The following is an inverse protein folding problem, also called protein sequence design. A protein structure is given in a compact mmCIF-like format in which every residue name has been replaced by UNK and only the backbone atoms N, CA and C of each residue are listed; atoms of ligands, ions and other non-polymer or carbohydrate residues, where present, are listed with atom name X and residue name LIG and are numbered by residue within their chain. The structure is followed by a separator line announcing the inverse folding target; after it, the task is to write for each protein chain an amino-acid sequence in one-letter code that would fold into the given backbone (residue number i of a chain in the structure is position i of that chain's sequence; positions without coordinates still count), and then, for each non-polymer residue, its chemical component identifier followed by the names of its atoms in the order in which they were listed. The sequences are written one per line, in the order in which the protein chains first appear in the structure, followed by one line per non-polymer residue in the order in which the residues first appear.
data_IF_970983631699
#
_entry.id   IF_970983631699
#
_cell.length_a   1.000
_cell.length_b   1.000
_cell.length_c   1.000
_cell.angle_alpha   90.00
_cell.angle_beta   90.00
_cell.angle_gamma   90.00
#
_symmetry.space_group_name_H-M   'P 1'
#
loop_
_entity.id
_entity.type
_entity.pdbx_description
1 polymer ?
#
# COMPACT_ATOMS: atom_id res chain seq x y z
N UNK A 1 12.51 57.99 -20.00
CA UNK A 1 13.47 57.91 -19.98
C UNK A 1 14.27 58.38 -18.81
N UNK A 2 14.55 57.61 -18.12
CA UNK A 2 15.21 56.92 -17.34
C UNK A 2 15.88 55.60 -17.27
N UNK A 3 17.01 55.10 -17.68
CA UNK A 3 17.74 53.96 -17.24
C UNK A 3 18.08 53.01 -16.27
N UNK A 4 18.05 52.46 -15.74
CA UNK A 4 18.86 52.02 -14.21
C UNK A 4 19.38 50.41 -14.80
N UNK A 5 20.43 49.58 -15.13
CA UNK A 5 21.10 48.78 -15.39
C UNK A 5 20.95 47.39 -15.46
N UNK A 6 20.80 46.85 -16.29
CA UNK A 6 21.42 45.47 -16.52
C UNK A 6 22.42 45.31 -16.20
N UNK A 7 23.06 44.20 -15.22
CA UNK A 7 24.11 43.42 -14.90
C UNK A 7 23.95 41.85 -14.65
N UNK A 8 24.32 41.54 -15.86
CA UNK A 8 24.85 40.21 -16.62
C UNK A 8 25.02 39.40 -15.52
N UNK A 9 23.58 38.14 -15.72
CA UNK A 9 24.29 36.63 -16.11
C UNK A 9 24.89 36.13 -17.05
N UNK A 10 26.38 36.19 -16.30
CA UNK A 10 27.10 35.10 -17.52
C UNK A 10 26.33 33.41 -17.05
N UNK A 11 25.76 33.49 -18.75
CA UNK A 11 25.37 31.78 -18.64
C UNK A 11 26.34 31.40 -19.34
N UNK A 12 27.12 30.25 -18.34
CA UNK A 12 27.70 28.91 -18.92
C UNK A 12 26.94 28.14 -19.81
N UNK A 13 26.84 27.98 -20.95
CA UNK A 13 26.27 27.50 -21.63
C UNK A 13 26.64 26.18 -21.47
N UNK A 14 25.58 24.97 -20.46
CA UNK A 14 26.58 23.46 -21.01
C UNK A 14 25.44 23.12 -21.83
N UNK A 15 26.24 23.02 -22.71
CA UNK A 15 25.68 22.29 -24.24
C UNK A 15 25.36 20.20 -24.13
N UNK A 16 24.10 20.54 -23.95
CA UNK A 16 23.57 19.13 -23.89
C UNK A 16 23.35 18.24 -25.32
N UNK A 17 24.48 18.16 -25.66
CA UNK A 17 24.17 16.65 -26.98
C UNK A 17 23.14 15.87 -26.94
N UNK A 18 22.05 16.02 -27.32
CA UNK A 18 20.80 14.87 -27.03
C UNK A 18 20.78 14.18 -28.44
N UNK A 19 21.72 13.29 -28.14
CA UNK A 19 22.01 11.93 -29.68
C UNK A 19 21.52 10.78 -28.49
N UNK A 20 20.13 10.38 -28.41
CA UNK A 20 19.68 8.71 -27.88
C UNK A 20 18.67 8.87 -28.42
N UNK A 21 18.64 7.76 -29.66
CA UNK A 21 16.99 7.34 -30.10
C UNK A 21 16.20 6.49 -28.48
N UNK A 22 14.78 6.46 -29.21
CA UNK A 22 14.80 6.31 -27.85
C UNK A 22 14.61 4.43 -27.32
N UNK A 23 14.81 3.93 -26.29
CA UNK A 23 15.25 2.46 -26.39
C UNK A 23 13.74 1.72 -26.42
N UNK A 24 14.14 0.70 -27.38
CA UNK A 24 13.00 -0.12 -27.60
C UNK A 24 12.76 -1.41 -26.26
N UNK A 25 11.11 -0.78 -26.61
CA UNK A 25 10.46 -1.90 -25.42
C UNK A 25 10.93 -2.95 -25.03
N UNK A 26 11.70 -3.41 -24.12
CA UNK A 26 11.51 -4.35 -22.95
C UNK A 26 12.17 -3.76 -21.43
N UNK A 27 10.92 -4.06 -20.50
CA UNK A 27 10.20 -4.66 -20.61
C UNK A 27 8.82 -3.86 -19.41
N UNK A 28 7.90 -5.02 -19.38
CA UNK A 28 6.47 -4.17 -18.90
C UNK A 28 6.07 -4.70 -17.57
N UNK A 29 6.50 -4.99 -16.74
CA UNK A 29 6.36 -5.34 -15.51
C UNK A 29 5.38 -4.71 -14.66
N UNK A 30 4.31 -5.63 -14.48
CA UNK A 30 2.66 -5.30 -13.29
C UNK A 30 2.41 -5.71 -12.35
N UNK A 31 2.87 -4.62 -11.30
CA UNK A 31 2.51 -5.51 -10.13
C UNK A 31 1.39 -4.90 -8.94
N UNK A 32 0.54 -5.79 -8.65
CA UNK A 32 -0.97 -5.12 -7.95
C UNK A 32 -0.42 -5.35 -5.98
N UNK A 33 -0.02 -4.05 -5.79
CA UNK A 33 0.30 -3.72 -4.01
C UNK A 33 -1.07 -3.66 -3.51
N UNK A 34 -1.33 -4.20 -2.24
CA UNK A 34 -2.32 -3.80 -1.15
C UNK A 34 -1.67 -3.53 0.31
N UNK A 35 -2.62 -2.61 1.38
CA UNK A 35 -1.58 -2.45 2.57
C UNK A 35 -0.99 -3.16 3.01
N UNK A 36 -0.18 -2.78 3.46
CA UNK A 36 0.88 -3.04 4.60
C UNK A 36 -0.28 -3.58 5.92
N UNK A 37 -0.97 -2.87 5.66
CA UNK A 37 -1.47 -2.28 7.38
C UNK A 37 -3.16 -2.41 6.99
N UNK A 38 -4.32 -2.87 6.51
CA UNK A 38 -5.63 -2.91 6.00
C UNK A 38 -6.44 -2.42 6.54
N UNK A 39 -5.65 -1.64 7.74
CA UNK A 39 -6.70 -0.68 8.62
C UNK A 39 -6.88 0.54 8.31
N UNK A 40 -6.05 1.15 7.95
CA UNK A 40 -5.16 2.61 8.11
C UNK A 40 -5.13 2.73 6.13
N UNK A 41 -6.09 3.38 6.05
CA UNK A 41 -5.72 3.66 4.53
C UNK A 41 -4.87 4.69 4.70
N UNK A 42 -3.73 4.03 4.14
CA UNK A 42 -2.49 4.90 3.94
C UNK A 42 -1.98 5.66 2.66
N UNK A 43 -2.11 7.00 2.91
CA UNK A 43 -1.66 7.47 1.59
C UNK A 43 -0.39 7.49 1.02
N UNK A 44 0.21 6.05 1.84
CA UNK A 44 1.60 5.75 1.13
C UNK A 44 1.67 4.34 1.86
N UNK A 45 2.41 3.56 0.59
CA UNK A 45 2.77 2.19 1.32
C UNK A 45 4.53 2.03 0.82
N UNK A 46 4.78 0.91 1.00
CA UNK A 46 6.30 0.64 0.96
C UNK A 46 5.82 -0.80 0.04
N UNK A 47 6.26 -0.54 -1.40
CA UNK A 47 7.26 -1.95 -1.99
C UNK A 47 8.67 -1.85 -2.05
N UNK A 48 8.38 -3.35 -1.71
CA UNK A 48 10.07 -3.87 -1.97
C UNK A 48 10.32 -4.45 -3.51
N UNK A 49 11.04 -3.31 -4.53
CA UNK A 49 11.74 -3.83 -5.26
C UNK A 49 12.87 -5.24 -5.41
N UNK A 50 12.49 -5.85 -6.06
CA UNK A 50 13.52 -6.67 -6.14
C UNK A 50 14.25 -6.79 -7.83
N UNK A 51 15.28 -6.35 -7.77
CA UNK A 51 15.78 -7.00 -8.95
C UNK A 51 17.21 -8.11 -9.44
N UNK A 52 16.68 -8.67 -10.12
CA UNK A 52 17.78 -9.44 -10.64
C UNK A 52 18.95 -8.60 -11.67
N UNK A 53 19.76 -8.88 -10.93
CA UNK A 53 21.14 -8.36 -11.06
C UNK A 53 22.62 -8.72 -11.10
N UNK A 54 23.35 -8.76 -11.77
CA UNK A 54 24.89 -9.69 -11.55
C UNK A 54 25.71 -8.47 -10.93
N UNK A 55 25.62 -8.59 -9.68
CA UNK A 55 26.43 -7.73 -8.86
C UNK A 55 28.43 -7.41 -8.95
N UNK A 56 27.90 -8.59 -9.83
CA UNK A 56 29.84 -8.46 -10.29
C UNK A 56 29.98 -7.49 -11.56
N UNK A 57 28.94 -7.22 -12.09
CA UNK A 57 29.53 -6.50 -13.36
C UNK A 57 28.34 -4.84 -13.06
N UNK A 58 27.60 -4.90 -12.28
CA UNK A 58 26.80 -4.02 -11.61
C UNK A 58 27.12 -2.97 -10.33
N UNK A 59 27.80 -1.99 -10.12
CA UNK A 59 27.84 -1.34 -9.28
C UNK A 59 26.70 -0.45 -8.52
N UNK A 60 25.74 -0.23 -9.14
CA UNK A 60 24.71 0.89 -9.25
C UNK A 60 23.14 0.75 -9.59
N UNK A 61 22.80 1.06 -8.86
CA UNK A 61 20.96 0.30 -9.60
C UNK A 61 20.55 2.04 -9.13
N UNK A 62 20.20 2.85 -9.59
CA UNK A 62 18.79 4.33 -9.81
C UNK A 62 17.92 3.71 -9.78
N UNK A 63 16.95 4.12 -8.68
CA UNK A 63 14.99 3.64 -9.25
C UNK A 63 14.71 5.43 -8.81
N UNK A 64 13.80 5.49 -10.10
CA UNK A 64 13.17 7.31 -9.83
C UNK A 64 11.91 6.31 -8.62
N UNK A 65 11.41 7.06 -7.68
CA UNK A 65 10.70 7.11 -6.88
C UNK A 65 9.78 8.10 -7.13
N UNK A 66 8.41 7.91 -6.53
CA UNK A 66 7.49 9.10 -6.69
C UNK A 66 7.93 9.94 -5.23
N UNK A 67 7.87 11.42 -5.65
CA UNK A 67 7.93 12.33 -4.44
C UNK A 67 6.37 12.78 -4.50
N UNK A 68 5.98 13.11 -3.86
CA UNK A 68 5.25 14.29 -3.29
C UNK A 68 5.24 15.23 -2.41
N UNK A 69 5.29 16.95 -2.79
CA UNK A 69 5.21 17.16 -1.33
C UNK A 69 4.13 18.90 -1.66
N UNK A 70 3.67 19.45 -0.17
CA UNK A 70 2.24 19.96 -0.11
C UNK A 70 3.19 21.35 0.61
N UNK A 71 2.83 22.38 -0.13
CA UNK A 71 3.40 23.68 0.57
C UNK A 71 2.22 24.56 0.50
N UNK A 72 1.94 24.82 1.96
CA UNK A 72 1.20 26.13 2.30
C UNK A 72 1.69 27.38 2.36
N UNK A 73 1.25 27.84 1.49
CA UNK A 73 1.33 29.22 0.87
C UNK A 73 0.40 30.39 1.77
N UNK A 74 1.09 31.09 2.96
CA UNK A 74 0.39 32.42 3.68
C UNK A 74 1.30 33.84 3.16
N UNK A 75 0.60 34.54 2.49
CA UNK A 75 2.15 35.44 1.64
C UNK A 75 0.93 36.46 2.01
N UNK A 76 1.85 37.62 2.67
CA UNK A 76 1.15 39.09 2.69
C UNK A 76 2.03 39.91 2.67
N UNK A 77 3.43 39.84 2.33
CA UNK A 77 4.36 40.69 1.62
C UNK A 77 4.75 40.49 0.50
N UNK A 78 6.01 40.99 -0.69
CA UNK A 78 6.58 40.86 -1.19
C UNK A 78 7.83 39.93 -1.33
N UNK A 79 8.09 40.44 0.04
CA UNK A 79 9.32 39.71 0.92
C UNK A 79 9.14 38.46 1.35
N UNK A 80 7.73 38.01 1.66
CA UNK A 80 7.31 36.93 2.27
C UNK A 80 7.40 35.91 0.86
N UNK A 81 6.92 36.61 0.02
CA UNK A 81 6.53 35.79 -1.85
C UNK A 81 7.80 35.26 -2.00
N UNK A 82 9.25 35.79 -2.18
CA UNK A 82 10.49 35.67 -2.28
C UNK A 82 11.44 34.90 -1.35
N UNK A 83 11.09 34.77 -0.16
CA UNK A 83 11.48 34.24 0.82
C UNK A 83 10.92 32.50 0.96
N UNK A 84 9.46 32.45 0.30
CA UNK A 84 9.09 31.53 0.09
C UNK A 84 9.63 30.34 -1.11
N UNK A 85 9.54 31.25 -2.08
CA UNK A 85 10.16 30.38 -3.59
C UNK A 85 11.32 29.61 -3.11
N UNK A 86 12.42 30.66 -2.65
CA UNK A 86 13.35 30.15 -1.99
C UNK A 86 13.17 28.71 -1.20
N UNK A 87 12.20 28.82 -0.32
CA UNK A 87 11.97 27.73 0.80
C UNK A 87 11.94 26.62 0.17
N UNK A 88 10.79 26.86 -0.73
CA UNK A 88 10.27 25.20 -1.82
C UNK A 88 11.48 24.75 -2.58
N UNK A 89 11.88 25.92 -3.44
CA UNK A 89 13.48 25.69 -4.03
C UNK A 89 14.37 24.80 -3.57
N UNK A 90 14.75 24.95 -2.22
CA UNK A 90 15.71 23.82 -1.22
C UNK A 90 15.11 22.82 -1.05
N UNK A 91 13.75 22.84 -0.95
CA UNK A 91 12.93 21.70 -0.62
C UNK A 91 13.24 20.37 -1.38
N UNK A 92 13.23 20.82 -2.58
CA UNK A 92 13.28 20.41 -3.83
C UNK A 92 14.32 18.92 -4.45
N UNK A 93 14.00 17.75 -4.62
CA UNK A 93 15.45 17.13 -5.21
C UNK A 93 16.05 17.67 -6.34
N UNK A 94 17.41 17.63 -6.63
CA UNK A 94 18.21 18.19 -7.32
C UNK A 94 17.53 17.58 -8.90
N UNK A 95 17.18 16.39 -8.75
CA UNK A 95 17.11 16.24 -10.19
C UNK A 95 15.69 15.22 -10.47
N UNK A 96 14.52 16.15 -10.23
CA UNK A 96 13.31 16.04 -9.52
C UNK A 96 12.75 15.74 -11.07
N UNK A 97 12.19 14.61 -11.22
CA UNK A 97 11.31 15.12 -13.06
C UNK A 97 9.92 15.58 -12.54
N UNK A 98 9.21 16.61 -12.48
CA UNK A 98 7.93 16.88 -12.50
C UNK A 98 6.52 16.21 -13.15
N UNK A 99 5.92 15.71 -12.85
CA UNK A 99 4.86 14.92 -13.20
C UNK A 99 3.50 15.90 -13.16
N UNK A 100 3.04 16.12 -12.14
CA UNK A 100 2.34 17.42 -11.94
C UNK A 100 2.18 18.32 -10.79
N UNK A 101 1.65 19.45 -11.08
CA UNK A 101 1.72 20.91 -10.44
C UNK A 101 -0.08 21.10 -9.93
N UNK A 102 -0.30 21.18 -8.60
CA UNK A 102 -1.87 21.49 -8.34
C UNK A 102 -1.68 22.85 -7.28
N UNK A 103 -2.72 23.28 -7.59
CA UNK A 103 -2.58 24.83 -6.70
C UNK A 103 -3.94 24.77 -6.42
N UNK A 104 -4.50 24.82 -5.07
CA UNK A 104 -5.78 25.41 -4.40
C UNK A 104 -5.71 26.40 -3.75
N UNK A 105 -6.65 27.11 -3.93
CA UNK A 105 -6.80 28.81 -3.54
C UNK A 105 -8.10 28.58 -2.30
N UNK A 106 -8.22 29.09 -1.02
CA UNK A 106 -9.17 28.21 -0.32
C UNK A 106 -9.86 29.28 -0.12
N UNK A 107 -10.40 30.53 -0.67
CA UNK A 107 -11.24 31.76 -0.73
C UNK A 107 -12.42 31.34 -2.06
N UNK A 108 -11.98 30.61 -2.67
CA UNK A 108 -13.67 30.10 -3.86
C UNK A 108 -13.61 28.45 -4.28
N UNK A 109 -14.73 28.45 -4.28
CA UNK A 109 -15.39 27.29 -4.46
C UNK A 109 -15.29 26.39 -5.59
N UNK A 110 -13.91 26.73 -6.51
CA UNK A 110 -13.69 26.14 -7.82
C UNK A 110 -12.62 25.42 -7.93
N UNK A 111 -12.36 24.33 -8.22
CA UNK A 111 -11.17 23.51 -8.58
C UNK A 111 -10.72 24.70 -9.82
N UNK A 112 -9.40 24.80 -10.02
CA UNK A 112 -8.70 25.55 -11.42
C UNK A 112 -8.71 23.70 -11.75
N UNK A 113 -9.28 23.62 -13.22
CA UNK A 113 -9.52 22.52 -14.29
C UNK A 113 -7.95 22.26 -13.96
N UNK A 114 -7.84 21.01 -14.24
CA UNK A 114 -6.71 20.07 -15.13
C UNK A 114 -6.53 20.22 -16.60
N UNK A 115 -7.36 20.05 -17.04
CA UNK A 115 -7.58 20.79 -18.90
C UNK A 115 -7.15 22.17 -19.37
N UNK A 116 -7.24 22.84 -18.27
CA UNK A 116 -7.22 24.12 -18.92
C UNK A 116 -5.84 25.06 -18.37
N UNK A 117 -4.84 24.21 -17.68
CA UNK A 117 -3.65 23.86 -17.51
C UNK A 117 -2.35 23.80 -18.45
N UNK A 118 -3.12 22.91 -19.27
CA UNK A 118 -2.30 22.70 -20.73
C UNK A 118 -0.70 21.99 -20.15
N UNK A 119 -0.37 21.56 -19.26
CA UNK A 119 1.04 21.24 -18.93
C UNK A 119 1.26 19.46 -19.13
N UNK A 120 2.20 19.35 -20.75
CA UNK A 120 2.54 18.26 -21.04
C UNK A 120 3.89 18.04 -20.59
N UNK A 121 4.13 17.24 -19.97
CA UNK A 121 6.37 17.22 -20.05
C UNK A 121 6.49 15.93 -20.55
N UNK A 122 6.97 15.76 -21.71
CA UNK A 122 8.04 14.88 -22.29
C UNK A 122 9.63 14.81 -21.65
N UNK A 123 9.72 15.88 -21.17
CA UNK A 123 11.24 16.31 -20.85
C UNK A 123 11.94 16.53 -19.71
N UNK A 124 12.47 15.75 -19.42
CA UNK A 124 13.42 16.18 -17.58
C UNK A 124 13.75 17.42 -17.43
N UNK A 125 12.45 18.22 -17.17
CA UNK A 125 12.36 19.83 -16.56
C UNK A 125 12.30 19.60 -15.04
N UNK A 126 13.06 20.11 -14.21
CA UNK A 126 13.57 20.25 -12.75
C UNK A 126 12.21 21.38 -12.40
N UNK A 127 11.57 20.69 -11.34
CA UNK A 127 10.57 21.54 -10.84
C UNK A 127 10.71 23.26 -10.28
N UNK A 128 12.53 23.54 -10.38
CA UNK A 128 12.78 24.53 -9.82
C UNK A 128 12.86 25.40 -11.26
N UNK A 129 13.01 24.75 -12.13
CA UNK A 129 13.07 25.87 -13.56
C UNK A 129 11.71 25.45 -13.93
N UNK A 130 10.65 24.81 -13.73
CA UNK A 130 9.12 25.15 -13.64
C UNK A 130 8.72 26.35 -12.88
N UNK A 131 9.04 26.21 -12.13
CA UNK A 131 8.41 27.48 -10.89
C UNK A 131 9.14 28.92 -11.86
N UNK A 132 10.12 29.08 -12.77
CA UNK A 132 10.75 29.95 -12.99
C UNK A 132 9.95 30.40 -14.37
N UNK A 133 9.18 29.49 -15.51
CA UNK A 133 8.60 29.69 -16.60
C UNK A 133 7.34 30.68 -16.57
N UNK A 134 7.45 31.27 -17.68
CA UNK A 134 6.87 32.24 -17.44
C UNK A 134 4.69 32.15 -17.21
N UNK A 135 4.20 30.66 -17.81
CA UNK A 135 3.28 30.50 -17.43
C UNK A 135 3.01 29.97 -16.18
N UNK A 136 3.65 29.17 -15.52
CA UNK A 136 4.07 28.61 -13.81
C UNK A 136 4.06 30.25 -13.36
N UNK A 137 4.70 31.08 -13.46
CA UNK A 137 5.24 32.62 -12.74
C UNK A 137 3.93 33.08 -12.87
N UNK A 138 2.96 33.21 -14.00
CA UNK A 138 1.72 33.79 -13.88
C UNK A 138 0.86 33.24 -13.21
N UNK A 139 0.54 32.01 -13.14
CA UNK A 139 -0.12 31.33 -12.29
C UNK A 139 0.12 31.54 -10.84
N UNK A 140 1.24 31.61 -10.69
CA UNK A 140 2.05 32.16 -8.77
C UNK A 140 1.44 33.19 -8.96
N UNK A 141 1.89 33.99 -10.11
CA UNK A 141 1.69 35.76 -9.89
C UNK A 141 0.10 36.10 -9.35
N UNK A 142 -0.82 35.12 -10.12
CA UNK A 142 -2.56 35.52 -10.29
C UNK A 142 -2.47 34.85 -8.67
N UNK A 143 -2.21 33.69 -7.93
CA UNK A 143 -1.93 33.84 -6.43
C UNK A 143 -1.78 34.76 -5.78
N UNK A 144 -0.53 35.68 -6.36
CA UNK A 144 0.24 36.62 -5.61
C UNK A 144 -0.68 38.01 -5.48
N UNK A 145 -2.08 38.35 -6.65
CA UNK A 145 -2.18 39.44 -6.82
C UNK A 145 -4.22 39.66 -5.99
N UNK A 146 -3.99 38.82 -4.86
CA UNK A 146 -5.28 38.39 -4.35
C UNK A 146 -4.37 38.47 -2.47
N UNK A 147 -4.69 39.78 -1.94
CA UNK A 147 -3.96 39.84 -0.32
C UNK A 147 -5.28 38.85 0.11
N UNK A 148 -4.72 38.35 1.19
CA UNK A 148 -5.03 37.40 2.25
C UNK A 148 -5.61 36.23 1.90
N UNK A 149 -5.67 35.29 1.00
CA UNK A 149 -6.12 34.38 0.90
C UNK A 149 -4.89 32.80 0.87
N UNK A 150 -5.14 32.28 2.01
CA UNK A 150 -4.47 30.67 2.23
C UNK A 150 -4.70 29.92 1.22
N UNK A 151 -3.70 29.26 0.03
CA UNK A 151 -3.04 28.46 -1.17
C UNK A 151 -2.08 27.40 -0.26
N UNK A 152 -2.27 26.12 -1.16
CA UNK A 152 -1.48 25.08 -1.13
C UNK A 152 -1.06 25.01 -2.17
N UNK A 153 -0.24 24.75 -2.70
CA UNK A 153 0.70 24.27 -3.79
C UNK A 153 1.41 22.62 -3.62
N UNK A 154 1.04 21.72 -4.41
CA UNK A 154 1.08 20.67 -3.83
C UNK A 154 2.06 20.13 -5.32
N UNK A 155 2.94 19.51 -5.15
CA UNK A 155 3.89 19.15 -6.43
C UNK A 155 4.11 17.61 -6.16
N UNK A 156 4.11 17.27 -7.39
CA UNK A 156 4.51 15.71 -7.71
C UNK A 156 5.33 15.07 -8.71
N UNK A 157 6.23 14.36 -8.57
CA UNK A 157 7.26 14.11 -9.57
C UNK A 157 8.28 12.86 -9.13
N UNK A 158 9.48 12.77 -9.78
CA UNK A 158 9.92 11.39 -9.52
C UNK A 158 11.69 11.82 -9.22
N UNK A 159 11.96 11.57 -8.26
CA UNK A 159 13.45 11.60 -7.34
C UNK A 159 14.14 10.00 -7.50
N UNK A 160 15.14 10.29 -7.94
CA UNK A 160 16.35 9.32 -7.94
C UNK A 160 16.64 8.61 -6.58
N UNK A 161 16.86 7.85 -6.39
CA UNK A 161 17.57 7.30 -5.44
C UNK A 161 18.36 5.99 -6.07
N UNK A 162 19.28 6.54 -5.67
CA UNK A 162 20.91 5.46 -5.95
C UNK A 162 21.28 4.70 -4.76
N UNK A 163 20.91 2.74 -5.20
CA UNK A 163 21.49 1.81 -3.92
C UNK A 163 22.41 1.69 -5.09
N UNK A 164 23.71 1.14 -4.48
CA UNK A 164 24.79 0.48 -4.51
C UNK A 164 24.98 -0.84 -4.20
N UNK A 165 25.12 -1.79 -5.11
CA UNK A 165 24.85 -2.98 -5.28
C UNK A 165 26.23 -3.79 -4.24
N UNK A 166 26.72 -3.38 -3.71
CA UNK A 166 27.96 -3.32 -2.97
C UNK A 166 27.79 -3.54 -1.53
N UNK A 167 27.41 -4.07 -0.59
CA UNK A 167 26.90 -3.65 0.86
C UNK A 167 25.73 -4.69 0.88
N UNK A 168 24.64 -4.54 0.66
CA UNK A 168 23.54 -5.17 0.77
C UNK A 168 23.76 -6.74 1.19
N UNK A 169 23.34 -6.66 2.03
CA UNK A 169 23.32 -8.76 3.00
C UNK A 169 22.79 -9.22 2.18
N UNK A 170 22.93 -10.45 1.97
CA UNK A 170 21.82 -11.80 1.36
C UNK A 170 21.30 -12.77 2.77
N UNK A 171 20.31 -13.09 2.01
CA UNK A 171 20.10 -13.97 2.14
C UNK A 171 19.62 -15.26 1.09
N UNK A 172 20.38 -15.17 0.15
CA UNK A 172 20.07 -16.13 -1.34
C UNK A 172 22.02 -16.63 -1.34
N UNK A 173 21.19 -17.53 -1.80
CA UNK A 173 22.79 -18.56 -1.93
C UNK A 173 23.80 -17.84 -3.25
N UNK A 174 23.17 -17.09 -3.65
CA UNK A 174 23.73 -17.05 -5.68
C UNK A 174 24.26 -14.97 -5.77
N UNK A 175 24.31 -14.87 -4.69
CA UNK A 175 24.53 -13.19 -5.36
C UNK A 175 23.87 -12.20 -6.06
N UNK A 176 22.84 -12.43 -6.82
CA UNK A 176 22.08 -12.01 -7.70
C UNK A 176 21.10 -11.13 -7.93
N UNK A 177 20.76 -10.87 -6.29
CA UNK A 177 19.19 -9.92 -5.67
C UNK A 177 19.91 -8.57 -5.74
N UNK A 178 19.34 -7.10 -5.95
CA UNK A 178 19.09 -5.86 -4.85
C UNK A 178 17.43 -6.17 -4.66
N UNK A 179 17.73 -5.67 -3.23
CA UNK A 179 16.26 -5.43 -2.79
C UNK A 179 15.94 -4.05 -2.63
N UNK A 180 15.56 -3.24 -3.37
CA UNK A 180 15.50 -1.72 -3.20
C UNK A 180 13.88 -0.98 -1.93
N UNK A 181 13.31 -0.88 -1.10
CA UNK A 181 12.11 -0.39 -0.90
C UNK A 181 11.96 1.22 -1.69
N UNK A 182 10.54 1.12 -2.21
CA UNK A 182 10.35 1.68 -3.24
C UNK A 182 8.79 2.97 -2.06
N UNK A 183 8.47 4.14 -1.90
CA UNK A 183 7.24 4.35 -1.11
C UNK A 183 6.65 4.52 -2.65
N UNK A 184 4.96 4.19 -2.65
CA UNK A 184 4.15 3.74 -3.41
C UNK A 184 2.93 4.81 -3.24
N UNK A 185 2.17 5.08 -4.17
CA UNK A 185 1.26 6.58 -3.89
C UNK A 185 -0.57 5.74 -4.37
N UNK A 186 -1.25 5.73 -3.60
CA UNK A 186 -3.12 4.80 -4.12
C UNK A 186 -2.76 5.13 -5.68
N UNK A 187 -3.60 3.85 -6.05
CA UNK A 187 -3.55 4.24 -7.91
C UNK A 187 -2.17 3.44 -8.76
N UNK A 188 -1.84 3.71 -9.65
CA UNK A 188 -0.97 3.84 -10.70
C UNK A 188 0.53 4.32 -10.30
N UNK A 189 1.18 3.59 -10.37
CA UNK A 189 2.65 4.05 -10.09
C UNK A 189 3.52 3.73 -11.17
N UNK A 190 4.08 4.54 -11.54
CA UNK A 190 5.09 4.20 -13.32
C UNK A 190 6.90 4.36 -12.45
N UNK A 191 7.47 3.27 -11.97
CA UNK A 191 8.69 3.18 -11.49
C UNK A 191 9.58 3.17 -12.42
N UNK A 192 10.44 4.27 -13.14
CA UNK A 192 11.42 3.88 -13.73
C UNK A 192 12.81 3.68 -13.15
N UNK A 193 13.68 2.64 -13.85
CA UNK A 193 15.10 2.61 -13.08
C UNK A 193 16.00 2.69 -14.03
N UNK A 194 17.03 2.68 -14.05
CA UNK A 194 18.33 2.40 -14.69
C UNK A 194 19.74 1.93 -13.75
N UNK A 195 20.19 0.81 -14.74
CA UNK A 195 21.80 0.04 -14.21
C UNK A 195 22.90 0.62 -14.69
N UNK A 196 23.44 0.67 -13.58
CA UNK A 196 25.68 1.57 -14.08
C UNK A 196 25.98 0.12 -13.86
N UNK A 197 27.11 -0.15 -14.76
CA UNK A 197 28.72 -0.41 -14.70
C UNK A 197 29.36 -0.08 -13.37
N UNK A 198 30.36 -0.75 -13.04
CA UNK A 198 31.60 -0.15 -11.99
C UNK A 198 32.11 1.50 -12.69
N UNK A 199 32.28 1.30 -13.61
CA UNK A 199 32.82 2.59 -14.71
C UNK A 199 31.81 3.67 -14.72
N UNK A 200 29.97 3.55 -13.73
CA UNK A 200 29.77 4.50 -14.44
C UNK A 200 28.68 4.55 -15.82
N UNK A 201 28.75 3.84 -16.32
CA UNK A 201 28.40 3.52 -17.79
C UNK A 201 26.54 3.14 -17.80
N UNK A 202 25.87 3.32 -18.17
CA UNK A 202 24.71 3.19 -18.04
C UNK A 202 24.89 1.49 -19.17
N UNK A 203 23.60 0.19 -18.46
CA UNK A 203 24.30 -0.74 -18.77
C UNK A 203 22.64 -1.17 -19.70
N UNK A 204 22.18 -0.49 -18.63
CA UNK A 204 19.87 -0.78 -18.87
C UNK A 204 18.97 -0.08 -18.12
N UNK A 205 18.10 0.37 -18.70
CA UNK A 205 16.62 1.04 -18.54
C UNK A 205 15.56 0.36 -18.75
N UNK A 206 14.89 0.06 -17.36
CA UNK A 206 13.43 -0.19 -17.79
C UNK A 206 12.20 0.49 -16.62
N UNK A 207 11.07 0.30 -17.21
CA UNK A 207 9.37 0.73 -16.24
C UNK A 207 9.07 -0.71 -15.75
N UNK A 208 8.97 -0.09 -14.26
CA UNK A 208 8.11 -1.43 -13.73
C UNK A 208 6.74 -0.66 -13.35
N UNK A 209 5.68 -0.44 -13.37
CA UNK A 209 4.20 -0.64 -12.97
C UNK A 209 3.39 -1.52 -12.08
N UNK A 210 3.14 -0.24 -10.94
CA UNK A 210 2.99 -0.93 -9.42
C UNK A 210 1.36 -0.24 -9.28
N UNK A 211 0.54 -0.88 -9.83
CA UNK A 211 -1.03 -0.17 -9.22
C UNK A 211 -1.37 -1.17 -7.35
N UNK A 212 -1.09 0.23 -6.49
CA UNK A 212 -1.21 0.33 -5.24
C UNK A 212 -2.74 0.52 -5.00
N UNK A 213 -3.41 -1.15 -4.25
CA UNK A 213 -5.35 -0.53 -5.06
C UNK A 213 -5.45 -0.61 -2.70
N UNK A 214 -5.87 0.44 -2.58
CA UNK A 214 -6.14 0.85 -1.25
C UNK A 214 -7.30 0.53 -0.79
N UNK A 215 -8.42 0.05 -1.73
CA UNK A 215 -9.68 -0.91 -1.61
C UNK A 215 -9.72 -2.29 -0.95
N UNK A 216 -10.28 -2.74 -0.20
CA UNK A 216 -10.32 -4.30 0.09
C UNK A 216 -11.06 -4.53 -0.79
N UNK A 217 -12.80 -4.29 -0.71
CA UNK A 217 -14.04 -4.85 -0.93
C UNK A 217 -14.37 -4.54 -2.31
N UNK A 218 -13.84 -3.16 -3.47
CA UNK A 218 -14.01 -3.27 -4.42
C UNK A 218 -13.60 -1.65 -5.80
N UNK A 219 -12.43 -2.44 -6.07
CA UNK A 219 -12.39 -1.95 -7.37
C UNK A 219 -11.92 -2.79 -8.33
N UNK A 220 -12.00 -2.33 -9.39
CA UNK A 220 -11.64 -3.67 -10.93
C UNK A 220 -10.15 -3.08 -10.62
N UNK A 221 -9.32 -3.79 -10.42
CA UNK A 221 -8.18 -4.30 -10.83
C UNK A 221 -7.59 -4.10 -12.11
N UNK A 222 -7.00 -3.13 -12.47
CA UNK A 222 -6.60 -3.07 -14.70
C UNK A 222 -6.23 -4.26 -14.25
N UNK A 223 -6.49 -4.52 -15.79
CA UNK A 223 -5.93 -6.04 -16.76
C UNK A 223 -4.75 -5.91 -16.42
N UNK A 224 -4.12 -6.88 -16.32
CA UNK A 224 -2.47 -7.62 -16.51
C UNK A 224 -1.91 -6.84 -14.77
N UNK A 225 -2.17 -6.50 -13.89
CA UNK A 225 -1.57 -6.57 -12.75
C UNK A 225 -1.63 -7.75 -11.82
N UNK A 226 -0.98 -8.35 -11.52
CA UNK A 226 -0.43 -9.44 -10.76
C UNK A 226 -0.26 -9.48 -9.13
N UNK A 227 -0.34 -9.56 -8.28
CA UNK A 227 0.43 -10.10 -6.67
C UNK A 227 1.86 -10.65 -7.20
N UNK A 228 2.77 -10.22 -7.46
CA UNK A 228 4.48 -10.74 -7.39
C UNK A 228 4.42 -11.85 -6.34
N UNK A 229 4.82 -13.36 -6.89
CA UNK A 229 5.39 -13.80 -6.18
C UNK A 229 6.66 -14.27 -6.22
N UNK A 230 6.96 -14.57 -5.08
CA UNK A 230 8.26 -14.92 -5.12
C UNK A 230 8.82 -16.12 -5.30
N UNK A 231 7.74 -17.28 -4.77
CA UNK A 231 7.86 -18.83 -5.56
C UNK A 231 7.64 -18.74 -7.15
N UNK A 232 8.44 -18.88 -7.65
CA UNK A 232 8.33 -19.21 -9.14
C UNK A 232 8.89 -20.38 -9.39
N UNK A 233 8.68 -20.99 -10.44
CA UNK A 233 9.84 -22.24 -10.54
C UNK A 233 11.46 -21.98 -10.92
N UNK A 234 11.05 -20.42 -11.67
CA UNK A 234 12.54 -20.05 -12.01
C UNK A 234 13.29 -19.83 -10.71
N UNK A 235 12.95 -19.19 -9.67
CA UNK A 235 13.17 -18.81 -8.17
C UNK A 235 13.54 -19.88 -7.52
N UNK A 236 12.44 -20.99 -7.52
CA UNK A 236 12.83 -22.26 -6.76
C UNK A 236 14.25 -22.89 -7.45
N UNK A 237 14.05 -22.86 -8.29
CA UNK A 237 15.15 -23.77 -9.52
C UNK A 237 16.80 -23.27 -8.97
N UNK A 238 16.61 -22.13 -8.81
CA UNK A 238 17.95 -21.49 -7.93
C UNK A 238 18.33 -21.70 -6.57
N UNK A 239 17.24 -22.07 -5.79
CA UNK A 239 17.11 -22.39 -4.17
C UNK A 239 17.59 -24.14 -4.18
N UNK A 240 16.88 -24.77 -4.43
CA UNK A 240 16.33 -26.44 -4.54
C UNK A 240 18.31 -26.78 -5.15
N UNK A 241 19.09 -26.78 -5.60
CA UNK A 241 20.70 -27.01 -4.82
C UNK A 241 21.21 -27.14 -3.88
N UNK A 242 21.00 -26.19 -2.96
CA UNK A 242 21.13 -26.25 -1.78
C UNK A 242 20.35 -26.11 -0.49
N UNK A 243 18.99 -26.15 -1.49
CA UNK A 243 17.81 -26.09 -0.21
C UNK A 243 16.80 -27.44 -0.38
N UNK A 244 15.83 -28.10 0.56
CA UNK A 244 14.78 -28.79 0.10
C UNK A 244 13.57 -28.09 0.69
N UNK A 245 12.89 -28.02 -0.11
CA UNK A 245 10.92 -27.40 -0.52
C UNK A 245 10.38 -28.17 0.74
N UNK A 246 10.87 -29.14 0.95
CA UNK A 246 9.79 -30.18 2.18
C UNK A 246 9.52 -30.19 3.51
N UNK A 247 8.51 -29.58 3.64
CA UNK A 247 8.18 -29.11 5.06
C UNK A 247 8.30 -30.63 5.92
N UNK A 248 8.93 -30.87 6.52
CA UNK A 248 9.20 -31.66 7.65
C UNK A 248 10.56 -32.42 7.82
N UNK A 249 10.78 -32.46 9.44
CA UNK A 249 12.03 -32.97 9.56
C UNK A 249 12.82 -33.92 8.51
N UNK A 250 14.11 -33.67 8.01
CA UNK A 250 15.19 -34.50 7.48
C UNK A 250 16.01 -34.24 7.20
N UNK A 251 17.37 -34.64 7.58
CA UNK A 251 18.55 -34.16 8.06
C UNK A 251 19.37 -33.99 7.24
N UNK A 252 19.33 -34.13 5.80
CA UNK A 252 20.16 -34.10 4.61
C UNK A 252 20.88 -32.96 3.74
N UNK A 253 19.54 -31.91 3.83
CA UNK A 253 19.66 -30.41 3.30
C UNK A 253 19.31 -29.40 4.07
N UNK A 254 19.50 -28.41 4.24
CA UNK A 254 18.27 -27.92 5.58
C UNK A 254 17.43 -27.70 4.71
N UNK A 255 16.80 -28.18 5.39
CA UNK A 255 14.93 -27.85 4.99
C UNK A 255 14.69 -26.41 5.22
N UNK A 256 14.32 -26.16 4.26
CA UNK A 256 13.61 -24.82 3.67
C UNK A 256 12.09 -24.21 5.03
N UNK A 257 13.22 -23.88 5.99
CA UNK A 257 11.33 -23.43 6.96
C UNK A 257 11.48 -22.05 6.52
N UNK A 258 9.77 -21.99 6.02
CA UNK A 258 9.34 -21.40 5.73
C UNK A 258 9.39 -19.89 6.67
N UNK A 259 10.05 -20.18 7.72
CA UNK A 259 9.79 -18.96 8.80
C UNK A 259 11.45 -18.41 8.60
N UNK A 260 11.94 -19.02 8.06
CA UNK A 260 13.60 -18.45 7.58
C UNK A 260 13.55 -17.20 6.89
N UNK A 261 12.08 -16.90 6.06
CA UNK A 261 11.84 -16.05 4.94
C UNK A 261 11.01 -15.48 5.45
N UNK A 262 9.74 -15.71 6.08
CA UNK A 262 8.41 -15.49 6.36
C UNK A 262 8.03 -14.89 7.82
N UNK A 263 9.21 -14.86 8.27
CA UNK A 263 9.09 -14.62 10.32
C UNK A 263 8.44 -13.53 10.45
N UNK A 264 7.56 -12.64 9.64
CA UNK A 264 6.79 -11.88 9.89
C UNK A 264 5.56 -12.26 9.60
N UNK A 265 5.11 -13.28 9.61
CA UNK A 265 3.89 -13.90 9.18
C UNK A 265 3.81 -14.66 10.83
N UNK A 266 4.63 -15.65 11.55
CA UNK A 266 4.47 -15.90 12.17
C UNK A 266 4.38 -15.00 13.73
N UNK A 267 4.93 -13.78 13.91
CA UNK A 267 5.37 -12.98 15.12
C UNK A 267 3.77 -11.74 15.36
N UNK A 268 3.20 -12.44 14.95
CA UNK A 268 1.43 -11.63 15.01
C UNK A 268 1.48 -11.78 16.40
N UNK A 269 0.43 -10.84 17.08
CA UNK A 269 -0.09 -10.87 18.19
C UNK A 269 -1.06 -11.69 18.52
N UNK A 270 -1.85 -12.60 17.61
CA UNK A 270 -2.71 -13.52 17.42
C UNK A 270 -2.33 -14.14 15.79
N UNK A 271 -1.22 -15.24 16.44
CA UNK A 271 -1.03 -16.50 15.12
C UNK A 271 -2.43 -17.29 15.11
N UNK A 272 -2.82 -17.45 13.86
CA UNK A 272 -3.77 -19.41 13.64
C UNK A 272 -2.21 -19.76 14.03
N UNK A 273 -3.13 -21.02 15.07
CA UNK A 273 -2.87 -22.34 15.59
C UNK A 273 -1.34 -22.76 14.79
N UNK A 274 -2.07 -23.55 13.14
CA UNK A 274 -1.10 -24.31 12.30
C UNK A 274 0.59 -22.99 12.01
N UNK A 275 0.03 -22.13 11.97
CA UNK A 275 1.34 -21.45 11.87
C UNK A 275 1.94 -21.31 13.02
N UNK A 276 1.71 -20.95 14.38
CA UNK A 276 2.87 -21.37 15.72
C UNK A 276 3.33 -22.82 15.16
N UNK A 277 2.91 -23.65 15.15
CA UNK A 277 3.21 -25.25 14.43
C UNK A 277 4.49 -25.01 13.55
N UNK A 278 4.85 -23.95 12.77
CA UNK A 278 5.03 -24.22 11.32
C UNK A 278 4.43 -24.95 10.09
N UNK A 279 3.34 -25.54 10.44
CA UNK A 279 3.06 -26.28 9.06
C UNK A 279 2.04 -25.55 7.98
N UNK A 280 2.89 -24.57 7.45
CA UNK A 280 2.34 -23.86 6.60
C UNK A 280 1.44 -24.89 5.60
N UNK A 281 1.87 -26.54 5.07
CA UNK A 281 1.20 -26.92 4.19
C UNK A 281 0.27 -27.62 4.06
N UNK A 282 -0.63 -27.47 5.16
CA UNK A 282 -2.03 -27.49 5.54
C UNK A 282 -3.10 -26.76 4.46
N UNK A 283 -2.47 -25.14 4.23
CA UNK A 283 -3.17 -24.38 3.51
C UNK A 283 -2.43 -24.19 2.20
N UNK A 284 -0.98 -24.11 2.34
CA UNK A 284 -0.66 -24.33 0.94
C UNK A 284 0.21 -25.26 0.24
N UNK A 285 0.26 -25.25 -1.02
CA UNK A 285 0.62 -26.01 -2.35
C UNK A 285 2.68 -25.90 -2.36
N UNK A 286 3.10 -26.20 -1.40
CA UNK A 286 4.98 -25.98 -0.93
C UNK A 286 5.13 -27.21 -1.91
N UNK A 287 4.77 -27.33 -3.14
CA UNK A 287 5.48 -28.15 -4.40
C UNK A 287 6.25 -26.55 -4.69
N UNK A 288 7.74 -26.91 -5.62
CA UNK A 288 8.49 -26.12 -6.30
C UNK A 288 7.43 -25.78 -7.60
N UNK A 289 7.85 -24.00 -7.98
CA UNK A 289 6.71 -23.93 -8.97
C UNK A 289 5.34 -23.82 -9.01
N UNK A 290 4.70 -24.15 -7.96
CA UNK A 290 3.10 -23.75 -7.47
C UNK A 290 2.76 -22.60 -6.96
N UNK A 291 4.00 -21.87 -7.03
CA UNK A 291 3.64 -20.59 -6.64
C UNK A 291 2.94 -20.51 -5.33
N UNK A 292 3.06 -22.02 -4.49
CA UNK A 292 2.52 -21.38 -2.81
C UNK A 292 1.31 -21.41 -2.82
N UNK A 293 0.43 -21.91 -3.81
CA UNK A 293 -1.20 -21.42 -4.33
C UNK A 293 -1.53 -21.88 -2.78
N UNK A 294 -2.59 -20.86 -2.16
CA UNK A 294 -3.49 -21.36 -1.77
C UNK A 294 -4.44 -23.00 -1.77
N UNK A 295 -4.69 -23.78 -0.82
CA UNK A 295 -5.12 -25.21 -1.57
C UNK A 295 -6.54 -24.60 -0.94
N UNK A 296 -6.76 -23.40 -0.48
CA UNK A 296 -8.58 -22.96 -0.58
C UNK A 296 -8.49 -22.27 -1.66
N UNK A 297 -9.56 -22.15 -2.50
CA UNK A 297 -10.20 -21.74 -3.81
C UNK A 297 -10.88 -20.17 -3.51
N UNK A 298 -10.46 -18.94 -3.95
CA UNK A 298 -11.32 -18.23 -3.56
C UNK A 298 -12.80 -18.23 -4.02
N UNK A 299 -13.44 -18.08 -3.87
CA UNK A 299 -15.04 -18.28 -3.90
C UNK A 299 -15.62 -18.96 -4.14
N UNK A 300 -15.22 -20.84 -4.14
CA UNK A 300 -15.83 -21.88 -4.05
C UNK A 300 -15.83 -22.66 -2.60
N UNK A 301 -16.74 -22.35 -1.52
CA UNK A 301 -17.13 -22.69 -0.32
C UNK A 301 -16.21 -23.09 0.64
N UNK A 302 -14.73 -22.40 0.53
CA UNK A 302 -14.01 -22.75 1.70
C UNK A 302 -14.06 -23.62 2.56
N UNK A 303 -14.01 -24.75 1.93
CA UNK A 303 -14.18 -26.11 2.04
C UNK A 303 -13.26 -26.36 3.45
N UNK A 304 -12.07 -25.91 2.55
CA UNK A 304 -10.32 -26.12 3.82
C UNK A 304 -10.79 -25.53 5.19
N UNK A 305 -11.38 -24.20 5.36
CA UNK A 305 -11.21 -23.68 6.69
C UNK A 305 -12.18 -24.82 7.81
N UNK A 306 -13.40 -25.45 6.73
CA UNK A 306 -14.00 -26.15 7.76
C UNK A 306 -13.73 -27.63 7.97
N UNK A 307 -12.65 -28.28 7.27
CA UNK A 307 -11.89 -29.17 7.89
C UNK A 307 -11.39 -28.88 9.56
N UNK A 308 -11.11 -28.11 9.64
CA UNK A 308 -10.69 -28.02 10.79
C UNK A 308 -11.84 -27.64 11.53
N UNK A 309 -12.66 -26.56 11.26
CA UNK A 309 -13.52 -25.28 11.79
C UNK A 309 -15.08 -26.18 11.55
N UNK A 310 -15.43 -27.60 12.02
CA UNK A 310 -16.39 -27.65 11.55
C UNK A 310 -17.13 -27.38 11.96
N UNK A 311 -17.37 -27.07 13.72
CA UNK A 311 -18.18 -26.67 14.60
C UNK A 311 -18.97 -25.06 13.47
N UNK A 312 -18.06 -24.41 12.84
CA UNK A 312 -18.50 -23.59 12.17
C UNK A 312 -19.54 -23.70 10.86
N UNK A 313 -19.11 -24.04 10.34
CA UNK A 313 -19.33 -25.21 9.48
C UNK A 313 -21.01 -26.02 9.54
N UNK A 314 -20.85 -26.11 10.93
CA UNK A 314 -22.41 -27.04 11.48
C UNK A 314 -23.28 -26.31 11.61
N UNK A 315 -22.67 -25.20 12.50
CA UNK A 315 -23.35 -24.32 12.98
C UNK A 315 -24.27 -23.46 11.88
N UNK A 316 -23.39 -22.81 11.04
CA UNK A 316 -23.81 -22.41 10.10
C UNK A 316 -25.26 -22.84 9.26
N UNK A 317 -25.50 -23.72 8.79
CA UNK A 317 -26.13 -25.18 8.16
C UNK A 317 -27.76 -25.19 8.90
N UNK A 318 -27.82 -24.68 9.66
CA UNK A 318 -29.56 -24.70 10.58
C UNK A 318 -29.56 -23.34 11.15
N UNK A 319 -29.10 -22.22 10.49
CA UNK A 319 -29.67 -20.93 10.97
C UNK A 319 -30.05 -19.86 10.20
N UNK A 320 -31.25 -19.18 10.61
CA UNK A 320 -32.13 -19.09 9.36
C UNK A 320 -31.62 -17.46 8.68
N UNK A 321 -30.28 -16.99 9.78
CA UNK A 321 -29.80 -15.65 9.16
C UNK A 321 -28.10 -15.84 8.98
N UNK A 322 -27.55 -16.29 8.12
CA UNK A 322 -26.31 -16.29 7.71
C UNK A 322 -25.39 -15.29 7.04
N UNK A 323 -24.50 -14.41 7.95
CA UNK A 323 -23.80 -13.43 6.94
C UNK A 323 -23.81 -13.20 5.80
N UNK A 324 -23.79 -12.70 4.51
CA UNK A 324 -23.30 -12.30 3.56
C UNK A 324 -21.85 -12.66 3.15
N UNK A 325 -21.06 -12.53 3.43
CA UNK A 325 -19.21 -12.36 3.41
C UNK A 325 -18.92 -13.98 4.14
N UNK A 326 -19.77 -15.00 4.84
CA UNK A 326 -19.92 -16.17 5.45
C UNK A 326 -20.59 -17.08 4.59
N UNK A 327 -21.57 -16.37 3.69
CA UNK A 327 -22.69 -17.65 2.72
C UNK A 327 -21.81 -17.52 1.45
N UNK A 328 -20.87 -16.74 1.29
CA UNK A 328 -20.39 -16.82 -0.03
C UNK A 328 -18.82 -17.33 0.43
N UNK A 329 -18.82 -17.76 1.47
CA UNK A 329 -17.19 -18.87 1.80
C UNK A 329 -16.28 -17.61 1.54
N UNK A 330 -16.17 -16.24 2.15
CA UNK A 330 -15.22 -15.81 2.56
C UNK A 330 -15.13 -14.75 3.62
N UNK A 331 -14.40 -15.74 4.29
CA UNK A 331 -13.82 -16.01 5.70
C UNK A 331 -12.81 -14.73 5.60
N UNK A 332 -11.70 -15.29 4.83
CA UNK A 332 -10.63 -13.85 5.11
C UNK A 332 -10.70 -13.07 4.30
N UNK A 333 -12.91 -12.26 4.24
CA UNK A 333 -12.72 -10.84 4.40
C UNK A 333 -12.41 -10.26 5.88
N UNK A 334 -12.82 -10.85 7.07
CA UNK A 334 -12.79 -10.58 8.29
C UNK A 334 -12.08 -11.17 8.95
N UNK A 335 -11.22 -12.71 8.50
CA UNK A 335 -10.49 -13.06 9.16
C UNK A 335 -8.91 -13.11 8.27
N UNK A 336 -7.71 -12.95 8.96
CA UNK A 336 -6.31 -13.31 8.38
C UNK A 336 -6.10 -14.92 9.44
N UNK A 337 -6.13 -15.44 7.63
CA UNK A 337 -5.65 -17.00 8.15
C UNK A 337 -4.19 -17.33 8.68
N UNK A 338 -3.17 -16.11 8.30
CA UNK A 338 -1.77 -16.08 8.98
C UNK A 338 -1.76 -15.63 10.35
N UNK A 339 -2.74 -14.84 10.91
CA UNK A 339 -2.57 -13.92 11.81
C UNK A 339 -2.36 -12.54 11.95
N UNK A 340 -3.05 -11.64 13.33
CA UNK A 340 -3.55 -10.30 13.10
C UNK A 340 -2.63 -9.87 14.50
N UNK A 341 -2.75 -8.59 14.30
CA UNK A 341 -2.63 -7.97 16.19
C UNK A 341 -3.55 -7.77 16.95
N UNK A 342 -4.61 -8.74 16.58
CA UNK A 342 -6.14 -8.68 17.08
C UNK A 342 -6.43 -9.97 17.47
N UNK A 343 -7.67 -9.82 18.81
CA UNK A 343 -8.60 -11.60 18.97
C UNK A 343 -9.30 -12.02 18.22
N UNK A 344 -9.45 -13.15 18.16
CA UNK A 344 -9.63 -14.04 17.08
C UNK A 344 -8.79 -13.93 15.17
N UNK A 345 -7.95 -13.47 15.10
CA UNK A 345 -7.02 -13.11 13.87
C UNK A 345 -7.83 -11.98 13.25
N UNK A 346 -8.92 -11.14 13.60
CA UNK A 346 -9.59 -9.88 12.92
C UNK A 346 -8.58 -8.91 11.93
N UNK A 347 -8.81 -9.06 10.90
CA UNK A 347 -8.03 -8.40 10.25
C UNK A 347 -8.51 -6.64 10.52
N UNK A 348 -9.64 -5.76 11.20
CA UNK A 348 -9.58 -4.84 12.40
C UNK A 348 -10.01 -5.28 13.44
N UNK A 349 -9.88 -4.26 14.16
CA UNK A 349 -10.74 -4.28 16.11
C UNK A 349 -12.14 -4.41 15.15
N UNK A 350 -12.95 -5.34 16.35
CA UNK A 350 -14.42 -5.92 16.33
C UNK A 350 -15.43 -4.72 15.83
N UNK A 351 -15.46 -3.30 16.20
CA UNK A 351 -16.15 -2.62 15.77
C UNK A 351 -16.14 -1.93 14.52
N UNK A 352 -14.39 -1.65 13.88
CA UNK A 352 -13.87 -1.10 12.68
C UNK A 352 -13.98 -2.20 11.78
N UNK A 353 -14.08 -3.55 11.87
CA UNK A 353 -14.31 -4.53 10.59
C UNK A 353 -15.81 -4.37 10.34
N UNK A 354 -16.62 -4.32 11.13
CA UNK A 354 -18.44 -4.22 10.99
C UNK A 354 -18.17 -2.38 10.25
N UNK A 355 -18.05 -1.47 10.62
CA UNK A 355 -18.20 -0.43 10.43
C UNK A 355 -17.51 -0.13 8.60
N UNK A 356 -16.12 -0.64 8.43
CA UNK A 356 -15.72 -1.02 7.10
C UNK A 356 -16.75 -1.05 5.95
N UNK A 357 -17.84 -1.88 6.30
CA UNK A 357 -18.82 -2.11 5.42
C UNK A 357 -20.41 -1.68 5.34
N UNK A 358 -20.76 -1.76 6.81
CA UNK A 358 -22.05 -0.69 7.25
C UNK A 358 -21.89 0.52 8.43
N UNK A 359 -21.54 1.09 6.91
CA UNK A 359 -21.33 2.38 7.15
C UNK A 359 -22.38 3.50 7.60
N UNK A 360 -22.75 4.42 8.63
CA UNK A 360 -23.73 4.90 9.10
C UNK A 360 -23.88 3.94 10.53
N UNK A 361 -22.87 3.03 10.86
CA UNK A 361 -23.80 2.17 11.56
C UNK A 361 -22.99 2.38 13.02
N UNK A 362 -22.15 3.75 13.46
CA UNK A 362 -21.60 3.80 14.24
C UNK A 362 -22.22 4.06 15.50
N UNK A 363 -21.75 4.80 16.62
CA UNK A 363 -22.35 5.31 17.95
C UNK A 363 -23.35 6.42 17.47
N UNK A 364 -23.40 7.02 16.90
CA UNK A 364 -24.56 8.20 16.67
C UNK A 364 -25.83 7.49 15.54
N UNK A 365 -25.86 6.21 15.20
CA UNK A 365 -26.97 6.26 14.33
C UNK A 365 -27.25 4.46 14.56
N UNK A 366 -26.85 3.62 15.61
CA UNK A 366 -27.29 2.72 15.59
C UNK A 366 -28.24 2.63 16.44
N UNK A 367 -29.56 1.59 16.19
CA UNK A 367 -30.89 1.56 16.39
C UNK A 367 -31.24 1.61 18.01
N UNK A 368 -30.10 1.25 19.14
CA UNK A 368 -30.60 1.07 20.61
C UNK A 368 -29.55 2.31 20.18
N UNK A 369 -30.63 3.00 21.34
CA UNK A 369 -29.86 4.49 22.10
C UNK A 369 -29.38 4.03 23.43
N UNK A 370 -28.48 4.74 23.65
CA UNK A 370 -27.44 4.72 25.20
C UNK A 370 -26.92 2.87 25.44
N UNK A 371 -26.69 2.38 24.03
CA UNK A 371 -25.79 1.57 24.00
C UNK A 371 -24.48 1.74 23.13
N UNK A 372 -23.32 2.32 23.78
CA UNK A 372 -22.07 2.70 23.10
C UNK A 372 -21.99 1.49 21.85
N UNK A 373 -21.31 1.72 20.92
CA UNK A 373 -20.70 0.58 20.18
C UNK A 373 -19.01 0.22 20.57
N UNK A 374 -18.79 1.08 21.16
CA UNK A 374 -17.06 1.89 21.83
C UNK A 374 -16.92 1.73 23.16
N UNK A 375 -15.54 1.44 23.43
CA UNK A 375 -14.88 2.19 24.79
C UNK A 375 -15.58 1.63 25.79
N UNK A 376 -16.44 1.56 26.26
CA UNK A 376 -17.29 0.54 27.65
C UNK A 376 -17.06 -0.44 27.61
N UNK A 377 -16.52 -1.11 29.11
CA UNK A 377 -16.85 -2.58 29.16
C UNK A 377 -17.82 -3.60 29.04
N UNK A 378 -17.90 -4.34 28.70
CA UNK A 378 -18.99 -5.70 28.65
C UNK A 378 -19.40 -5.89 29.47
N UNK A 379 -21.02 -5.71 29.98
CA UNK A 379 -21.42 -6.22 30.93
C UNK A 379 -21.27 -7.57 31.31
N UNK A 380 -21.47 -8.38 30.72
CA UNK A 380 -21.26 -10.00 30.69
C UNK A 380 -19.50 -10.43 30.83
N UNK A 381 -18.97 -9.46 30.41
CA UNK A 381 -17.45 -9.83 30.68
C UNK A 381 -16.51 -8.94 30.71
N UNK A 382 -16.56 -8.15 31.96
CA UNK A 382 -15.98 -6.84 32.04
C UNK A 382 -14.57 -6.41 32.09
N UNK A 383 -13.59 -8.09 31.34
CA UNK A 383 -12.11 -7.88 30.65
C UNK A 383 -12.41 -7.43 29.19
N UNK A 384 -13.54 -7.45 28.58
CA UNK A 384 -13.44 -7.21 27.58
C UNK A 384 -14.50 -5.97 27.33
N UNK A 385 -13.97 -5.51 26.13
CA UNK A 385 -14.71 -4.30 25.37
C UNK A 385 -16.02 -4.54 24.64
N UNK A 386 -17.02 -3.42 25.36
CA UNK A 386 -18.64 -3.83 24.62
C UNK A 386 -18.57 -3.33 22.84
N UNK A 387 -18.97 -4.13 22.36
CA UNK A 387 -18.63 -3.93 20.91
C UNK A 387 -19.97 -4.44 20.12
N UNK A 388 -19.88 -4.24 18.89
CA UNK A 388 -20.77 -4.79 17.87
C UNK A 388 -21.50 -6.45 18.32
N UNK A 389 -20.45 -7.36 18.66
CA UNK A 389 -20.16 -8.56 19.07
C UNK A 389 -20.78 -9.05 19.85
N UNK A 390 -21.05 -7.85 20.82
CA UNK A 390 -21.92 -8.15 22.21
C UNK A 390 -23.17 -8.16 22.01
N UNK A 391 -23.80 -8.32 20.85
CA UNK A 391 -25.10 -8.04 20.70
C UNK A 391 -25.44 -9.13 19.15
N UNK A 392 -24.55 -8.79 18.05
CA UNK A 392 -24.76 -9.30 17.54
C UNK A 392 -23.64 -10.56 16.87
N UNK A 393 -23.57 -11.48 16.49
CA UNK A 393 -23.73 -12.84 15.99
C UNK A 393 -22.81 -12.90 14.64
N UNK A 394 -22.00 -12.41 14.62
CA UNK A 394 -21.02 -12.41 13.28
C UNK A 394 -21.08 -13.38 11.85
N UNK A 395 -21.47 -14.72 12.63
CA UNK A 395 -21.47 -15.54 11.28
C UNK A 395 -22.71 -15.74 10.86
N UNK A 396 -23.72 -16.52 11.98
CA UNK A 396 -24.50 -16.72 11.63
C UNK A 396 -25.85 -16.70 12.91
N UNK A 397 -27.43 -16.26 12.63
CA UNK A 397 -28.23 -16.31 14.07
C UNK A 397 -29.53 -16.88 13.39
N UNK A 398 -30.01 -17.51 14.39
CA UNK A 398 -31.61 -17.73 14.16
C UNK A 398 -32.64 -16.39 14.13
N UNK A 399 -32.01 -15.22 15.00
CA UNK A 399 -32.52 -13.74 15.01
C UNK A 399 -32.23 -12.94 13.58
N UNK A 400 -33.54 -12.30 13.51
CA UNK A 400 -33.41 -11.41 12.58
C UNK A 400 -32.03 -10.00 13.33
N UNK A 401 -31.62 -9.71 12.12
CA UNK A 401 -30.44 -8.53 12.77
C UNK A 401 -29.32 -9.38 13.72
N UNK A 402 -28.85 -10.99 12.81
CA UNK A 402 -27.94 -11.72 13.39
C UNK A 402 -27.96 -11.47 14.99
N UNK A 403 -29.00 -11.25 16.05
CA UNK A 403 -28.75 -10.69 17.47
C UNK A 403 -28.45 -12.02 18.06
N UNK A 404 -27.51 -12.25 19.22
CA UNK A 404 -27.05 -13.16 20.02
C UNK A 404 -27.61 -13.52 21.04
N UNK A 405 -28.98 -14.01 20.85
CA UNK A 405 -29.84 -14.47 21.90
C UNK A 405 -30.76 -14.84 21.43
N UNK A 406 -30.85 -16.51 22.30
CA UNK A 406 -32.46 -17.42 21.70
C UNK A 406 -33.33 -16.29 22.55
N UNK A 407 -34.65 -16.38 22.08
CA UNK A 407 -35.42 -15.67 22.66
C UNK A 407 -35.98 -14.39 22.25
N UNK A 408 -35.19 -13.51 20.79
CA UNK A 408 -35.29 -12.80 20.30
C UNK A 408 -34.52 -11.17 21.17
N UNK A 409 -35.50 -10.07 20.62
CA UNK A 409 -35.11 -8.71 21.30
C UNK A 409 -34.68 -8.86 22.80
N UNK A 410 -35.96 -8.95 23.46
CA UNK A 410 -36.20 -8.65 25.01
C UNK A 410 -35.25 -10.25 25.94
N UNK A 411 -35.32 -11.05 24.81
CA UNK A 411 -34.02 -11.95 25.17
C UNK A 411 -32.41 -11.63 25.79
N UNK A 412 -32.61 -10.63 24.64
CA UNK A 412 -30.98 -10.23 24.23
C UNK A 412 -30.82 -8.91 25.67
N UNK A 413 -31.45 -8.01 25.75
CA UNK A 413 -31.60 -7.29 26.80
C UNK A 413 -32.05 -7.82 28.26
N UNK A 414 -32.32 -8.95 28.39
CA UNK A 414 -32.15 -9.53 29.73
C UNK A 414 -31.30 -10.00 30.66
N UNK A 415 -30.04 -10.54 29.04
CA UNK A 415 -28.67 -10.90 29.45
C UNK A 415 -27.61 -9.98 30.16
N UNK A 416 -27.95 -8.38 30.15
CA UNK A 416 -27.35 -7.61 30.99
C UNK A 416 -27.87 -6.83 32.17
N UNK A 417 -29.57 -6.56 31.97
CA UNK A 417 -30.28 -6.26 32.57
C UNK A 417 -31.75 -7.42 33.20
N UNK A 418 -31.27 -7.66 33.93
CA UNK A 418 -31.57 -8.95 34.93
C UNK A 418 -32.25 -7.72 36.37
N UNK A 419 -33.60 -7.36 35.73
CA UNK A 419 -34.41 -5.92 36.57
C UNK A 419 -35.71 -7.51 36.52
#
# INVERSE_FOLDING_TARGET
MYVINILSLMLAAVAFSATASPPQEQSSAKYLVYPSQPRVIVAENVFTLVLDVDRENVSAVKVFVPWDSTYRLALSSKAERAKRVQEIALSLPQDLVAQQLLLRVFPYHQPIDSEATGFNFSARKVATALLLEDTTRGIAKSLFTREGSPSTLQITGWAPLTVQTKGERKRFCQDKYVAIPVTVLPGLNTIPYEIFSPSNQHVQSDTIFVYYNIELSSRAVPDGFTKPTFHTAANDAQCLPCHNASSGKQKEKAALDCNSCHAAMTKQKSVHGLLAANDCTQCHDAKPGSGYRTLYAPHQENAKCFECHETIGKDIKGKKFVHAPLAGGQCHICHSPHGSPNVFQLRMPVNDICVSCHDGKDDNNHPVVFHPTRGGANPLSPSSEFTCASCHFPHASDNKNMLASEGGYFALCQRCHQK
#
